data_IF_482661875250
#
_entry.id   IF_482661875250
#
_cell.length_a   1.000
_cell.length_b   1.000
_cell.length_c   1.000
_cell.angle_alpha   90.00
_cell.angle_beta   90.00
_cell.angle_gamma   90.00
#
_symmetry.space_group_name_H-M   'P 1'
#
loop_
_entity.id
_entity.type
_entity.pdbx_description
1 polymer ?
#
# COMPACT_ATOMS: atom_id res chain seq x y z
N UNK A 1 19.22 22.45 1.67
CA UNK A 1 17.84 22.09 2.13
C UNK A 1 17.61 21.17 2.93
N UNK A 2 16.50 20.42 3.89
CA UNK A 2 16.36 19.07 4.07
C UNK A 2 17.77 18.14 3.90
N UNK A 3 18.83 18.08 4.20
CA UNK A 3 19.84 17.21 4.34
C UNK A 3 19.04 16.28 5.52
N UNK A 4 18.12 16.68 6.56
CA UNK A 4 18.00 15.21 7.46
C UNK A 4 16.90 14.92 6.95
N UNK A 5 16.50 14.62 6.19
CA UNK A 5 15.10 14.34 5.48
C UNK A 5 16.00 12.85 4.32
N UNK A 6 16.76 13.56 3.62
CA UNK A 6 17.21 12.84 2.77
C UNK A 6 18.32 11.78 3.20
N UNK A 7 19.23 11.98 4.46
CA UNK A 7 19.50 11.05 5.07
C UNK A 7 18.80 9.97 5.62
N UNK A 8 17.51 10.49 6.17
CA UNK A 8 16.97 9.11 6.83
C UNK A 8 16.33 8.50 5.27
N UNK A 9 15.80 9.14 4.26
CA UNK A 9 15.42 8.03 2.63
C UNK A 9 16.63 6.90 2.50
N UNK A 10 17.59 7.69 2.42
CA UNK A 10 18.89 7.10 1.72
C UNK A 10 19.00 5.83 2.87
N UNK A 11 18.82 6.14 4.30
CA UNK A 11 19.20 4.98 5.03
C UNK A 11 18.31 4.09 5.23
N UNK A 12 16.58 4.17 4.26
CA UNK A 12 15.32 3.34 4.40
C UNK A 12 15.47 2.54 3.60
N UNK A 13 16.26 3.11 2.32
CA UNK A 13 16.79 2.61 0.94
C UNK A 13 17.64 1.70 1.03
N UNK A 14 18.67 2.00 2.05
CA UNK A 14 19.73 0.74 2.29
C UNK A 14 19.30 -0.11 3.07
N UNK A 15 18.38 0.02 4.04
CA UNK A 15 17.96 -1.26 5.00
C UNK A 15 17.01 -2.20 3.75
N UNK A 16 16.14 -1.61 3.05
CA UNK A 16 15.51 -1.93 1.74
C UNK A 16 16.57 -3.02 0.67
N UNK A 17 17.46 -2.06 0.50
CA UNK A 17 18.78 -3.07 -0.25
C UNK A 17 19.35 -4.54 0.37
N UNK A 18 19.37 -4.51 1.49
CA UNK A 18 19.80 -5.51 2.48
C UNK A 18 18.93 -6.40 2.65
N UNK A 19 17.50 -6.26 2.98
CA UNK A 19 16.78 -7.74 2.47
C UNK A 19 16.10 -7.80 1.51
N UNK A 20 16.23 -7.26 0.53
CA UNK A 20 15.73 -7.62 -1.12
C UNK A 20 16.86 -8.20 -1.73
N UNK A 21 18.17 -8.35 -1.30
CA UNK A 21 19.76 -9.04 -1.43
C UNK A 21 19.05 -10.19 -1.14
N UNK A 22 18.67 -10.23 -0.28
CA UNK A 22 18.22 -11.90 0.64
C UNK A 22 17.17 -12.52 -0.07
N UNK A 23 16.56 -11.77 -1.00
CA UNK A 23 15.17 -12.09 -1.92
C UNK A 23 14.12 -12.19 -1.46
N UNK A 24 14.14 -11.39 -0.05
CA UNK A 24 13.21 -10.93 0.95
C UNK A 24 12.22 -10.03 0.50
N UNK A 25 10.52 -10.08 0.73
CA UNK A 25 9.75 -8.71 0.61
C UNK A 25 10.27 -7.62 1.75
N UNK A 26 10.36 -6.66 1.01
CA UNK A 26 10.13 -5.53 2.73
C UNK A 26 8.45 -5.42 3.04
N UNK A 27 8.73 -5.51 4.36
CA UNK A 27 7.18 -5.57 4.97
C UNK A 27 7.85 -4.77 6.89
N UNK A 28 6.71 -4.54 6.95
CA UNK A 28 6.64 -3.85 8.02
C UNK A 28 5.73 -3.46 8.59
N UNK A 29 5.10 -3.03 9.79
CA UNK A 29 3.99 -2.98 10.74
C UNK A 29 3.36 -1.83 11.00
N UNK A 30 2.21 -0.65 10.50
CA UNK A 30 2.27 0.24 11.03
C UNK A 30 1.86 0.72 12.32
N UNK A 31 1.53 1.67 12.62
CA UNK A 31 0.93 2.18 14.20
C UNK A 31 -0.32 1.77 14.68
N UNK A 32 -0.78 0.93 13.93
CA UNK A 32 -2.34 0.82 13.94
C UNK A 32 -2.11 -1.03 13.60
N UNK A 33 -0.72 -1.24 13.74
CA UNK A 33 -0.92 -2.67 13.52
C UNK A 33 -0.51 -3.24 12.85
N UNK A 34 -1.07 -2.94 11.46
CA UNK A 34 -1.34 -3.26 10.14
C UNK A 34 -0.21 -3.75 9.37
N UNK A 35 -0.42 -4.94 8.79
CA UNK A 35 1.05 -5.56 8.43
C UNK A 35 0.99 -4.82 6.92
N UNK A 36 2.36 -4.54 6.06
CA UNK A 36 2.37 -3.63 5.08
C UNK A 36 3.17 -4.45 4.12
N UNK A 37 3.34 -5.11 3.07
CA UNK A 37 4.09 -5.92 2.22
C UNK A 37 4.13 -5.38 1.07
N UNK A 38 5.83 -4.94 0.76
CA UNK A 38 5.72 -4.63 -0.83
C UNK A 38 5.61 -5.13 -1.74
N UNK A 39 4.84 -5.64 -2.75
CA UNK A 39 4.44 -7.01 -3.84
C UNK A 39 5.84 -6.67 -4.83
N UNK A 40 6.98 -6.08 -5.02
CA UNK A 40 7.76 -5.46 -6.01
C UNK A 40 8.54 -6.73 -6.51
N UNK A 41 7.49 -7.64 -7.24
CA UNK A 41 8.82 -8.75 -7.39
C UNK A 41 9.13 -9.04 -9.15
N UNK A 42 9.99 -9.53 -9.77
CA UNK A 42 10.02 -9.53 -11.57
C UNK A 42 9.07 -10.52 -11.91
N UNK A 43 8.76 -9.66 -12.91
CA UNK A 43 7.35 -10.46 -13.88
C UNK A 43 7.92 -11.48 -14.78
N UNK A 44 7.23 -12.54 -15.28
CA UNK A 44 8.03 -13.96 -16.04
C UNK A 44 7.38 -13.51 -17.12
N UNK A 45 7.95 -13.95 -17.87
CA UNK A 45 6.91 -14.32 -19.43
C UNK A 45 6.22 -15.80 -19.37
N UNK A 46 5.31 -15.94 -19.04
CA UNK A 46 4.26 -17.40 -19.00
C UNK A 46 3.94 -17.67 -20.86
N UNK A 47 3.83 -18.61 -21.57
CA UNK A 47 3.40 -18.89 -22.68
C UNK A 47 2.15 -20.05 -22.51
N UNK A 48 1.13 -19.95 -22.92
CA UNK A 48 0.09 -20.89 -22.41
C UNK A 48 -0.12 -21.63 -24.15
N UNK A 49 0.24 -22.08 -24.29
CA UNK A 49 -0.40 -22.97 -25.48
C UNK A 49 -1.92 -23.34 -25.70
N UNK A 50 -3.11 -22.53 -26.97
CA UNK A 50 -3.78 -23.17 -26.53
C UNK A 50 -4.02 -23.73 -28.53
N UNK A 51 -5.54 -24.28 -28.79
CA UNK A 51 -5.63 -25.11 -30.16
C UNK A 51 -5.82 -23.56 -30.98
N UNK A 52 -6.05 -22.56 -30.61
CA UNK A 52 -5.89 -21.36 -31.80
C UNK A 52 -4.38 -20.76 -31.58
N UNK A 53 -3.96 -20.49 -30.60
CA UNK A 53 -2.51 -19.79 -30.72
C UNK A 53 -1.89 -19.47 -29.31
N UNK A 54 -0.45 -19.17 -28.74
CA UNK A 54 -0.37 -19.35 -27.69
C UNK A 54 -0.43 -17.69 -27.26
N UNK A 55 -0.75 -17.69 -25.81
CA UNK A 55 -1.10 -16.65 -24.73
C UNK A 55 0.11 -16.42 -24.38
N UNK A 56 0.69 -14.98 -24.28
CA UNK A 56 2.16 -14.23 -23.50
C UNK A 56 1.52 -14.18 -22.17
N UNK A 57 1.39 -14.71 -20.88
CA UNK A 57 0.74 -13.86 -19.92
C UNK A 57 1.53 -13.39 -19.16
N UNK A 58 1.69 -12.74 -18.24
CA UNK A 58 3.01 -11.88 -17.43
C UNK A 58 2.75 -12.50 -16.41
N UNK A 59 3.70 -13.29 -15.12
CA UNK A 59 3.37 -13.63 -13.91
C UNK A 59 4.43 -13.47 -13.34
N UNK A 60 4.27 -13.09 -11.97
CA UNK A 60 5.19 -12.81 -10.57
C UNK A 60 6.02 -13.88 -10.95
N UNK A 61 7.61 -13.80 -10.85
CA UNK A 61 8.35 -14.71 -9.97
C UNK A 61 8.96 -14.64 -8.54
N UNK A 62 9.50 -15.22 -8.05
CA UNK A 62 10.04 -15.40 -6.60
C UNK A 62 11.32 -14.53 -6.48
N UNK A 63 11.22 -13.71 -7.26
CA UNK A 63 12.79 -13.36 -7.81
C UNK A 63 12.13 -11.47 -7.41
N UNK A 64 12.93 -10.16 -6.43
CA UNK A 64 12.35 -9.60 -5.87
C UNK A 64 13.29 -8.45 -6.75
N UNK A 65 12.62 -6.95 -7.09
CA UNK A 65 13.42 -6.34 -7.73
C UNK A 65 14.08 -5.23 -6.88
N UNK A 66 15.31 -5.49 -6.68
CA UNK A 66 15.85 -4.91 -5.20
C UNK A 66 16.12 -3.40 -5.74
N UNK A 67 16.35 -2.81 -7.34
CA UNK A 67 16.56 -1.58 -7.54
C UNK A 67 15.01 -0.92 -7.57
N UNK A 68 14.09 -1.64 -7.42
CA UNK A 68 12.47 -0.86 -7.66
C UNK A 68 12.77 -0.53 -6.24
N UNK A 69 12.24 -1.41 -5.14
CA UNK A 69 12.06 -1.98 -3.91
C UNK A 69 13.20 -0.13 -3.30
N UNK A 70 13.83 -0.67 -3.64
CA UNK A 70 14.95 0.56 -2.71
C UNK A 70 14.51 2.04 -3.15
N UNK A 71 14.09 2.07 -4.23
CA UNK A 71 13.40 3.84 -4.48
C UNK A 71 12.00 3.96 -4.22
N UNK A 72 11.49 3.10 -3.98
CA UNK A 72 9.77 2.80 -3.51
C UNK A 72 9.38 2.46 -2.12
N UNK A 73 10.49 2.06 -1.60
CA UNK A 73 10.21 2.04 -0.12
C UNK A 73 10.38 3.73 0.89
N UNK A 74 11.25 4.04 0.86
CA UNK A 74 11.28 5.47 1.42
C UNK A 74 10.16 6.39 1.57
N UNK A 75 9.22 6.58 -0.07
CA UNK A 75 8.76 7.24 -0.23
C UNK A 75 6.86 6.52 0.31
N UNK A 76 6.73 4.78 0.32
CA UNK A 76 5.76 4.16 0.66
C UNK A 76 5.77 3.99 1.94
N UNK A 77 6.75 4.13 3.10
CA UNK A 77 7.21 4.35 4.31
C UNK A 77 6.38 5.13 4.80
N UNK A 78 6.69 6.63 4.78
CA UNK A 78 6.01 7.64 4.89
C UNK A 78 4.65 8.14 4.53
N UNK A 79 4.23 7.75 3.38
CA UNK A 79 2.60 7.41 2.87
C UNK A 79 1.90 6.69 3.66
N UNK A 80 2.56 5.24 4.53
CA UNK A 80 1.80 4.55 6.06
C UNK A 80 1.99 5.13 7.26
N UNK A 81 2.43 6.24 6.98
CA UNK A 81 2.75 7.23 8.69
C UNK A 81 1.52 8.31 8.53
N UNK A 82 0.93 8.65 7.16
CA UNK A 82 0.09 9.76 6.70
C UNK A 82 -0.91 8.98 6.96
N UNK A 83 -1.30 7.93 6.08
CA UNK A 83 -2.26 7.80 6.45
C UNK A 83 -2.72 7.04 7.98
N UNK A 84 -1.55 6.65 8.93
CA UNK A 84 -2.00 5.47 9.85
C UNK A 84 -2.38 7.62 10.94
N UNK A 85 -1.90 8.66 10.55
CA UNK A 85 -2.12 9.28 11.31
C UNK A 85 -3.79 9.86 10.98
N UNK A 86 -3.79 9.75 10.04
CA UNK A 86 -5.43 9.96 8.73
C UNK A 86 -6.47 9.55 9.76
N UNK A 87 -5.91 7.73 10.19
CA UNK A 87 -7.18 7.42 10.84
C UNK A 87 -7.18 7.64 12.20
N UNK A 88 -5.86 7.61 12.98
CA UNK A 88 -6.22 8.16 14.27
C UNK A 88 -6.77 9.17 14.58
N UNK A 89 -6.80 10.19 13.07
CA UNK A 89 -7.77 11.74 13.71
C UNK A 89 -9.06 11.46 13.54
N UNK A 90 -9.44 10.62 12.26
CA UNK A 90 -11.13 9.98 12.06
C UNK A 90 -11.35 9.52 13.09
N UNK A 91 -10.58 8.68 13.91
CA UNK A 91 -11.11 7.90 15.07
C UNK A 91 -11.45 9.02 16.32
N UNK A 92 -10.45 10.19 16.58
CA UNK A 92 -10.71 11.31 17.49
C UNK A 92 -11.88 12.00 16.91
N UNK A 93 -12.01 12.52 15.60
CA UNK A 93 -13.22 13.24 14.94
C UNK A 93 -14.52 12.68 15.69
N UNK A 94 -14.58 11.17 15.39
CA UNK A 94 -15.98 10.22 15.98
C UNK A 94 -16.36 10.74 17.29
N UNK A 95 -15.27 10.21 18.16
CA UNK A 95 -15.35 9.82 19.44
C UNK A 95 -16.00 11.87 19.66
N UNK A 96 -15.63 12.40 19.12
CA UNK A 96 -16.01 14.16 19.63
C UNK A 96 -17.36 14.26 18.55
N UNK A 97 -17.80 13.50 17.91
CA UNK A 97 -19.36 14.01 17.51
C UNK A 97 -19.04 14.69 15.93
N UNK A 98 -17.58 14.42 15.36
CA UNK A 98 -17.59 15.51 14.22
C UNK A 98 -17.51 14.56 13.10
N UNK A 99 -17.73 15.66 12.05
CA UNK A 99 -17.79 14.26 10.95
C UNK A 99 -16.10 14.36 9.84
N UNK A 100 -15.37 13.68 9.79
CA UNK A 100 -14.13 13.74 9.12
C UNK A 100 -14.31 13.27 7.46
N UNK A 101 -13.91 13.81 6.63
CA UNK A 101 -13.49 13.38 5.39
C UNK A 101 -11.91 14.22 4.99
N UNK A 102 -11.07 12.71 4.07
CA UNK A 102 -9.74 12.48 4.10
C UNK A 102 -10.20 13.04 2.51
N UNK A 103 -9.04 13.92 1.90
CA UNK A 103 -9.22 14.52 0.65
C UNK A 103 -7.53 13.84 -0.10
N UNK A 104 -7.52 13.43 -1.11
CA UNK A 104 -5.67 12.52 -1.48
C UNK A 104 -5.87 13.76 -2.62
N UNK A 105 -4.24 14.15 -2.91
CA UNK A 105 -3.60 15.77 -3.99
C UNK A 105 -5.11 15.28 -4.70
N UNK A 106 -4.96 16.47 -5.44
CA UNK A 106 -6.07 17.28 -6.22
C UNK A 106 -5.45 16.37 -8.01
N UNK A 107 -4.86 16.52 -8.12
CA UNK A 107 -3.81 16.11 -9.69
C UNK A 107 -3.97 15.30 -10.26
N UNK A 108 -5.01 13.74 -9.70
CA UNK A 108 -5.64 12.61 -10.19
C UNK A 108 -6.89 13.26 -10.94
N UNK A 109 -7.19 13.11 -12.16
CA UNK A 109 -7.45 13.67 -13.03
C UNK A 109 -8.80 12.80 -13.11
N UNK A 110 -8.87 11.29 -12.52
CA UNK A 110 -9.75 10.56 -12.62
C UNK A 110 -11.36 11.18 -11.37
N UNK A 111 -11.86 11.85 -10.45
CA UNK A 111 -12.29 11.77 -9.59
C UNK A 111 -12.74 13.29 -9.30
N UNK A 112 -13.47 13.52 -10.45
CA UNK A 112 -13.92 15.04 -9.97
C UNK A 112 -15.83 15.15 -9.73
N UNK A 113 -16.27 13.39 -10.64
CA UNK A 113 -18.25 13.47 -10.15
C UNK A 113 -18.61 12.63 -9.18
N UNK A 114 -18.07 12.61 -7.92
CA UNK A 114 -18.53 11.59 -7.12
C UNK A 114 -17.96 11.80 -5.46
N UNK A 115 -18.44 13.00 -5.29
CA UNK A 115 -18.54 12.95 -3.84
C UNK A 115 -19.61 11.92 -2.81
N UNK A 116 -19.27 11.23 -2.43
CA UNK A 116 -20.32 9.87 -1.61
C UNK A 116 -19.26 10.31 -0.44
N UNK A 117 -19.96 10.55 0.89
CA UNK A 117 -19.02 9.99 2.69
C UNK A 117 -18.59 8.24 2.03
N UNK A 118 -17.89 8.55 2.19
CA UNK A 118 -17.37 6.82 1.85
C UNK A 118 -17.88 6.12 2.55
N UNK A 119 -18.46 5.30 1.94
CA UNK A 119 -19.03 4.09 2.91
C UNK A 119 -17.92 3.31 3.32
N UNK A 120 -18.27 2.83 4.49
CA UNK A 120 -16.87 1.75 5.27
C UNK A 120 -17.39 0.24 4.47
N UNK A 121 -16.62 -0.44 3.49
CA UNK A 121 -17.07 -1.08 2.41
C UNK A 121 -17.23 -2.21 3.28
N UNK A 122 -18.66 -2.92 3.41
CA UNK A 122 -18.95 -4.04 4.35
C UNK A 122 -18.86 -5.36 3.56
N UNK A 123 -18.54 -5.43 2.37
CA UNK A 123 -17.75 -6.65 1.28
C UNK A 123 -17.39 -6.56 0.66
N UNK A 124 -15.84 -7.51 0.72
CA UNK A 124 -15.31 -8.03 -0.47
C UNK A 124 -15.03 -7.34 -1.84
N UNK A 125 -13.64 -6.91 -1.97
CA UNK A 125 -13.11 -6.90 -3.09
C UNK A 125 -12.23 -7.71 -3.28
N UNK A 126 -12.07 -8.21 -4.93
CA UNK A 126 -11.33 -9.20 -5.76
C UNK A 126 -10.20 -8.79 -5.75
N UNK A 127 -8.90 -9.12 -5.38
CA UNK A 127 -7.09 -9.04 -5.26
C UNK A 127 -6.61 -7.58 -5.19
N UNK A 128 -6.57 -7.15 -4.51
CA UNK A 128 -5.35 -5.79 -4.92
C UNK A 128 -4.58 -5.82 -5.71
N UNK A 129 -4.20 -5.04 -6.73
CA UNK A 129 -3.17 -4.58 -7.35
C UNK A 129 -2.28 -3.43 -6.91
N UNK A 130 -0.97 -3.46 -6.05
CA UNK A 130 -0.19 -2.51 -5.73
C UNK A 130 -0.30 -1.26 -5.49
N UNK A 131 -0.35 -0.17 -6.20
CA UNK A 131 -0.97 1.01 -4.70
C UNK A 131 -2.19 1.23 -4.24
N UNK A 132 -3.11 0.43 -4.14
CA UNK A 132 -4.37 -0.21 -3.48
C UNK A 132 -4.22 -0.69 -2.23
N UNK A 133 -3.06 -1.78 -2.11
CA UNK A 133 -2.71 -2.33 -1.21
C UNK A 133 -2.35 -1.49 0.30
N UNK A 134 -2.41 -0.33 0.18
CA UNK A 134 -1.97 0.89 1.19
C UNK A 134 -3.62 1.49 1.52
N UNK A 135 -4.67 1.28 1.08
CA UNK A 135 -5.69 1.45 0.90
C UNK A 135 -6.50 0.16 1.38
N UNK A 136 -6.39 -0.66 1.38
CA UNK A 136 -6.83 -2.06 1.99
C UNK A 136 -6.41 -2.35 2.96
N UNK A 137 -5.12 -2.28 3.43
CA UNK A 137 -4.49 -2.55 5.09
C UNK A 137 -5.34 -1.79 5.46
N UNK A 138 -5.82 -0.24 5.55
CA UNK A 138 -6.07 0.16 6.41
C UNK A 138 -7.15 0.25 7.05
N UNK A 139 -8.09 -0.08 6.24
CA UNK A 139 -9.71 -0.77 6.62
C UNK A 139 -9.94 -1.91 7.23
N UNK A 140 -9.11 -3.01 6.93
CA UNK A 140 -9.00 -4.36 7.17
C UNK A 140 -9.10 -4.82 8.46
N UNK A 141 -8.06 -4.36 9.22
CA UNK A 141 -7.91 -5.32 10.38
C UNK A 141 -9.16 -4.78 11.92
N UNK A 142 -9.46 -3.54 11.35
CA UNK A 142 -10.87 -2.76 12.36
C UNK A 142 -11.92 -3.04 12.00
N UNK A 143 -12.33 -3.66 11.36
CA UNK A 143 -14.16 -4.05 10.81
C UNK A 143 -13.80 -5.50 11.57
N UNK A 144 -13.11 -6.26 12.04
CA UNK A 144 -13.25 -7.68 12.52
C UNK A 144 -12.95 -7.64 14.13
N UNK A 145 -12.81 -6.83 14.81
CA UNK A 145 -12.74 -6.55 16.18
C UNK A 145 -13.60 -5.71 16.84
N UNK A 146 -14.47 -4.71 16.21
CA UNK A 146 -15.38 -4.36 16.36
C UNK A 146 -17.06 -4.60 16.52
N UNK A 147 -16.90 -5.71 15.90
CA UNK A 147 -18.26 -6.44 15.40
C UNK A 147 -18.21 -7.56 16.67
N UNK A 148 -17.15 -7.78 18.26
CA UNK A 148 -17.15 -8.86 19.12
C UNK A 148 -16.84 -8.25 20.58
N UNK A 149 -17.54 -7.49 20.54
CA UNK A 149 -17.83 -7.34 22.45
C UNK A 149 -19.03 -6.21 22.59
#
# INVERSE_FOLDING_TARGET
>A
MFESARSIMSWLGDCAKVIAVKNNPVQWTTRLGLPVVQPYRKLGRHLIKTSLQVLTLQRETDKVMVKRIKTTFPPNFVHSLDRSHMMMIAIACKEAGLSFAAMKNPNSTLLRSKWSSIPIPHRTILEPKGQDLDYINIAHSHLLHSDSA
#
